data_IF_451388507557
#
_entry.id   IF_451388507557
#
_cell.length_a   1.000
_cell.length_b   1.000
_cell.length_c   1.000
_cell.angle_alpha   90.00
_cell.angle_beta   90.00
_cell.angle_gamma   90.00
#
_symmetry.space_group_name_H-M   'P 1'
#
loop_
_entity.id
_entity.type
_entity.pdbx_description
1 polymer ?
#
# COMPACT_ATOMS: atom_id res chain seq x y z
N UNK A 1 3.89 15.49 -11.46
CA UNK A 1 3.15 14.07 -12.41
C UNK A 1 1.64 14.18 -12.66
N UNK A 2 1.34 14.39 -14.29
CA UNK A 2 -0.28 14.41 -14.18
C UNK A 2 -0.41 13.36 -14.38
N UNK A 3 -1.21 12.36 -13.39
CA UNK A 3 -1.82 11.13 -13.45
C UNK A 3 -2.66 11.27 -13.95
N UNK A 4 -3.11 10.34 -14.74
CA UNK A 4 -4.02 10.17 -15.88
C UNK A 4 -5.27 8.87 -15.97
N UNK A 5 -6.07 8.82 -15.49
CA UNK A 5 -7.11 7.56 -15.54
C UNK A 5 -7.66 7.33 -16.66
N UNK A 6 -8.27 5.96 -17.55
CA UNK A 6 -8.42 5.59 -18.46
C UNK A 6 -10.38 6.07 -18.07
N UNK A 7 -10.84 5.79 -18.81
CA UNK A 7 -12.15 5.12 -18.41
C UNK A 7 -13.07 4.08 -17.49
N UNK A 8 -11.89 2.83 -17.93
CA UNK A 8 -12.04 1.81 -17.09
C UNK A 8 -11.56 2.35 -15.72
N UNK A 9 -10.65 2.94 -15.60
CA UNK A 9 -10.34 3.29 -13.97
C UNK A 9 -10.90 3.90 -13.53
N UNK A 10 -11.00 5.29 -14.19
CA UNK A 10 -12.02 6.29 -13.65
C UNK A 10 -13.73 5.12 -13.26
N UNK A 11 -13.94 4.27 -13.75
CA UNK A 11 -15.57 3.33 -13.70
C UNK A 11 -14.76 2.60 -12.26
N UNK A 12 -13.94 2.10 -12.33
CA UNK A 12 -13.75 1.25 -10.87
C UNK A 12 -13.69 2.00 -9.87
N UNK A 13 -12.77 3.28 -9.94
CA UNK A 13 -12.12 4.60 -8.68
C UNK A 13 -13.82 5.12 -8.22
N UNK A 14 -14.93 5.41 -9.38
CA UNK A 14 -16.14 5.94 -8.60
C UNK A 14 -17.31 4.97 -8.13
N UNK A 15 -17.09 3.59 -8.99
CA UNK A 15 -18.12 2.51 -8.43
C UNK A 15 -18.80 2.73 -9.70
N UNK A 16 -19.23 3.44 -10.84
CA UNK A 16 -20.13 3.75 -11.88
C UNK A 16 -19.92 3.10 -13.08
N UNK A 17 -20.78 2.61 -14.05
CA UNK A 17 -20.45 2.15 -15.33
C UNK A 17 -20.18 3.26 -16.16
N UNK A 18 -19.08 2.40 -16.73
CA UNK A 18 -18.28 3.06 -17.77
C UNK A 18 -19.41 4.01 -19.02
N UNK A 19 -20.18 3.41 -19.63
CA UNK A 19 -21.02 4.13 -20.26
C UNK A 19 -21.99 5.69 -19.24
N UNK A 20 -21.59 5.40 -18.26
CA UNK A 20 -21.97 6.63 -17.75
C UNK A 20 -20.88 7.91 -17.86
N UNK A 21 -19.65 7.72 -17.51
CA UNK A 21 -18.85 8.51 -17.49
C UNK A 21 -18.59 8.86 -19.21
N UNK A 22 -18.53 7.77 -19.83
CA UNK A 22 -18.48 8.20 -21.60
C UNK A 22 -19.28 9.18 -22.32
N UNK A 23 -20.85 9.57 -21.54
CA UNK A 23 -21.56 10.12 -21.89
C UNK A 23 -21.63 11.51 -21.56
N UNK A 24 -20.90 11.15 -20.25
CA UNK A 24 -20.52 12.91 -20.03
C UNK A 24 -19.16 13.42 -20.56
N UNK A 25 -18.51 12.46 -20.92
CA UNK A 25 -17.32 12.89 -21.60
C UNK A 25 -17.51 13.71 -23.01
N UNK A 26 -18.60 12.30 -23.61
CA UNK A 26 -18.88 12.77 -24.60
C UNK A 26 -20.10 14.38 -25.01
N UNK A 27 -20.55 14.59 -23.80
CA UNK A 27 -21.06 16.12 -23.69
C UNK A 27 -20.45 17.37 -24.07
N UNK A 28 -18.62 17.22 -24.32
CA UNK A 28 -18.18 18.77 -24.78
C UNK A 28 -18.30 19.59 -23.58
N UNK A 29 -18.30 19.24 -22.47
CA UNK A 29 -18.21 19.95 -21.18
C UNK A 29 -17.34 20.77 -21.01
N UNK A 30 -17.29 22.33 -21.51
CA UNK A 30 -16.40 23.28 -21.41
C UNK A 30 -15.33 23.25 -20.10
N UNK A 31 -16.47 23.08 -18.76
CA UNK A 31 -15.68 22.38 -17.60
C UNK A 31 -14.86 21.59 -17.31
N UNK A 32 -14.73 20.29 -18.15
CA UNK A 32 -14.47 19.35 -17.92
C UNK A 32 -13.49 18.51 -19.57
N UNK A 33 -13.49 19.69 -20.36
CA UNK A 33 -12.82 19.01 -21.20
C UNK A 33 -11.24 19.95 -21.00
N UNK A 34 -10.61 20.59 -20.40
CA UNK A 34 -9.28 20.74 -20.35
C UNK A 34 -8.48 19.97 -19.46
N UNK A 35 -9.44 18.77 -18.40
CA UNK A 35 -9.04 17.04 -18.27
C UNK A 35 -8.98 16.32 -19.00
N UNK A 36 -9.58 16.85 -20.13
CA UNK A 36 -9.95 15.22 -21.15
C UNK A 36 -8.50 15.14 -22.19
N UNK A 37 -7.87 14.33 -22.05
CA UNK A 37 -7.33 13.75 -22.94
C UNK A 37 -7.59 12.32 -23.76
N UNK A 38 -7.99 13.18 -25.34
CA UNK A 38 -8.26 12.16 -26.58
C UNK A 38 -6.89 12.08 -27.32
N UNK A 39 -6.50 10.29 -27.20
CA UNK A 39 -5.50 10.58 -27.34
C UNK A 39 -5.78 9.45 -28.88
N UNK A 40 -5.35 10.23 -29.85
CA UNK A 40 -5.95 9.88 -31.42
C UNK A 40 -4.65 8.76 -31.43
N UNK A 41 -5.30 7.28 -31.07
CA UNK A 41 -3.67 6.80 -32.03
C UNK A 41 -4.01 6.79 -33.63
N UNK A 42 -2.17 7.15 -33.45
CA UNK A 42 -1.75 7.39 -34.67
C UNK A 42 -1.16 5.57 -35.26
N UNK A 43 -2.48 4.77 -35.78
CA UNK A 43 -1.99 3.15 -36.19
C UNK A 43 -2.84 2.44 -35.59
N UNK A 44 -3.63 1.78 -36.58
CA UNK A 44 -3.92 -0.10 -36.56
C UNK A 44 -4.36 -0.14 -34.98
N UNK A 45 -5.52 0.13 -34.85
CA UNK A 45 -6.95 -0.40 -33.76
C UNK A 45 -7.45 0.50 -33.13
N UNK A 46 -8.78 0.31 -33.50
CA UNK A 46 -9.84 0.92 -32.97
C UNK A 46 -10.08 0.94 -31.29
N UNK A 47 -9.64 1.68 -30.81
CA UNK A 47 -10.18 2.68 -29.74
C UNK A 47 -9.49 3.81 -29.24
N UNK A 48 -10.58 4.45 -28.72
CA UNK A 48 -10.19 5.68 -28.41
C UNK A 48 -10.34 6.12 -27.68
N UNK A 49 -8.77 6.24 -27.16
CA UNK A 49 -9.00 5.85 -25.27
C UNK A 49 -8.81 7.09 -24.77
N UNK A 50 -9.76 7.26 -24.23
CA UNK A 50 -9.84 8.15 -23.38
C UNK A 50 -9.62 8.42 -22.33
N UNK A 51 -8.76 9.65 -21.78
CA UNK A 51 -8.28 9.64 -19.98
C UNK A 51 -8.51 10.95 -19.75
N UNK A 52 -8.91 10.64 -18.79
CA UNK A 52 -9.31 12.11 -17.42
C UNK A 52 -7.77 12.00 -16.10
N UNK A 53 -7.21 13.51 -16.48
CA UNK A 53 -6.60 13.52 -15.11
C UNK A 53 -7.37 13.57 -13.91
N UNK A 54 -6.58 13.41 -12.82
CA UNK A 54 -7.13 13.75 -11.59
C UNK A 54 -7.89 14.90 -11.23
N UNK A 55 -7.16 15.71 -11.58
CA UNK A 55 -7.79 17.00 -11.38
C UNK A 55 -8.74 17.78 -11.88
N UNK A 56 -9.14 17.11 -12.88
CA UNK A 56 -10.44 16.91 -13.48
C UNK A 56 -11.67 15.65 -12.74
N UNK A 57 -11.63 14.95 -11.92
CA UNK A 57 -11.88 14.28 -11.35
C UNK A 57 -13.15 14.73 -10.81
N UNK A 58 -13.23 15.84 -9.38
CA UNK A 58 -14.15 16.58 -9.02
C UNK A 58 -15.09 17.05 -9.71
N UNK A 59 -14.73 17.84 -11.25
CA UNK A 59 -15.66 18.25 -11.75
C UNK A 59 -16.25 17.19 -12.67
N UNK A 60 -15.93 16.35 -13.09
CA UNK A 60 -16.30 14.70 -13.69
C UNK A 60 -17.54 14.81 -12.53
N UNK A 61 -17.54 14.14 -10.77
CA UNK A 61 -18.52 14.22 -10.07
C UNK A 61 -19.34 14.95 -9.95
N UNK A 62 -19.25 16.27 -9.50
CA UNK A 62 -19.94 17.48 -9.59
C UNK A 62 -21.17 16.84 -10.97
N UNK A 63 -20.82 16.87 -12.29
CA UNK A 63 -21.58 16.59 -13.59
C UNK A 63 -22.14 15.22 -13.17
N UNK A 64 -21.38 14.02 -12.77
CA UNK A 64 -22.41 12.89 -12.67
C UNK A 64 -23.21 12.74 -11.32
N UNK A 65 -22.95 14.01 -10.59
CA UNK A 65 -24.35 14.19 -9.43
C UNK A 65 -25.49 15.03 -9.97
N UNK A 66 -25.56 15.28 -10.86
CA UNK A 66 -26.36 15.98 -11.79
C UNK A 66 -27.10 14.99 -12.38
N UNK A 67 -26.97 14.35 -13.09
CA UNK A 67 -27.67 13.33 -13.62
C UNK A 67 -27.77 11.95 -13.55
N UNK A 68 -26.97 11.99 -12.18
CA UNK A 68 -27.47 10.23 -11.49
C UNK A 68 -28.35 11.22 -10.38
N UNK A 69 -29.12 9.81 -9.55
CA UNK A 69 -29.29 10.14 -7.99
C UNK A 69 -27.89 9.79 -7.42
N UNK A 70 -27.58 11.06 -6.74
CA UNK A 70 -26.52 11.27 -5.82
C UNK A 70 -26.23 10.64 -4.62
N UNK A 71 -27.51 9.74 -4.40
CA UNK A 71 -27.76 8.84 -3.17
C UNK A 71 -26.68 7.99 -3.56
N UNK A 72 -26.46 6.90 -4.85
CA UNK A 72 -25.78 5.91 -4.85
C UNK A 72 -24.20 6.36 -5.12
N UNK A 73 -23.74 7.67 -5.71
CA UNK A 73 -22.48 7.83 -5.45
C UNK A 73 -22.11 8.61 -3.93
N UNK A 74 -22.91 8.69 -3.65
CA UNK A 74 -22.50 8.99 -1.83
C UNK A 74 -22.72 7.56 -1.32
N UNK A 75 -23.62 6.86 -1.59
CA UNK A 75 -23.20 5.06 -1.04
C UNK A 75 -22.04 4.80 -1.57
N UNK A 76 -21.98 4.65 -2.49
CA UNK A 76 -20.67 4.00 -3.32
C UNK A 76 -19.17 4.72 -2.57
N UNK A 77 -19.07 6.05 -2.03
CA UNK A 77 -18.07 6.86 -1.66
C UNK A 77 -18.39 6.79 -0.27
N UNK A 78 -19.27 6.83 0.62
CA UNK A 78 -18.95 6.35 2.02
C UNK A 78 -18.70 4.64 2.16
N UNK A 79 -18.90 4.04 1.01
CA UNK A 79 -18.31 2.31 1.22
C UNK A 79 -17.18 2.29 1.23
N UNK A 80 -16.18 3.25 0.61
CA UNK A 80 -14.81 3.42 0.25
C UNK A 80 -13.92 4.06 1.69
N UNK A 81 -14.55 5.28 1.72
CA UNK A 81 -14.61 5.88 2.98
C UNK A 81 -14.25 4.51 4.01
N UNK A 82 -15.50 4.43 4.70
CA UNK A 82 -14.97 2.75 5.62
C UNK A 82 -13.92 2.00 5.16
N UNK A 83 -14.11 1.42 4.03
CA UNK A 83 -13.28 0.34 4.03
C UNK A 83 -11.90 0.79 4.00
N UNK A 84 -11.15 2.00 3.71
CA UNK A 84 -9.95 2.78 3.79
C UNK A 84 -9.69 3.23 5.55
N UNK A 85 -10.74 3.47 6.37
CA UNK A 85 -10.75 3.12 7.40
C UNK A 85 -10.57 1.97 8.13
N UNK A 86 -11.16 1.13 7.62
CA UNK A 86 -10.85 -0.41 8.45
C UNK A 86 -9.03 -0.99 8.00
N UNK A 87 -8.78 -0.30 6.93
CA UNK A 87 -7.33 -0.79 6.05
C UNK A 87 -6.42 -0.34 7.04
N UNK A 88 -7.12 1.03 7.43
CA UNK A 88 -6.33 2.14 8.26
C UNK A 88 -5.79 1.39 9.60
N UNK A 89 -7.00 1.04 10.00
CA UNK A 89 -6.89 0.49 11.29
C UNK A 89 -6.20 -0.72 11.61
N UNK A 90 -6.73 -1.66 10.63
CA UNK A 90 -5.57 -3.33 10.31
C UNK A 90 -4.09 -3.19 10.40
N UNK A 91 -3.97 -1.65 9.76
CA UNK A 91 -2.32 -1.25 9.26
C UNK A 91 -1.38 -0.79 10.55
N UNK A 92 -2.37 -0.24 11.61
CA UNK A 92 -1.70 0.18 12.68
C UNK A 92 -1.55 -0.69 14.08
N UNK A 93 -2.65 -1.74 13.62
CA UNK A 93 -2.44 -3.21 14.56
C UNK A 93 -1.29 -3.88 13.94
N UNK A 94 -1.02 -4.18 12.38
CA UNK A 94 0.01 -5.04 12.16
C UNK A 94 1.39 -3.91 12.55
N UNK A 95 1.61 -2.20 12.43
CA UNK A 95 2.55 -2.06 12.67
C UNK A 95 2.82 -2.15 13.99
N UNK A 96 1.94 -1.89 15.26
CA UNK A 96 1.97 -2.31 16.77
C UNK A 96 2.78 -3.78 16.57
N UNK A 97 2.10 -4.22 16.13
CA UNK A 97 2.76 -6.34 16.11
C UNK A 97 3.44 -6.30 15.71
N UNK A 98 4.19 -5.38 14.73
CA UNK A 98 5.54 -5.74 14.36
C UNK A 98 6.31 -5.35 15.25
N UNK A 99 6.39 -4.06 15.80
CA UNK A 99 7.15 -3.65 16.65
C UNK A 99 7.04 -4.43 17.94
N UNK A 100 6.29 -4.92 18.23
CA UNK A 100 6.06 -5.82 19.72
C UNK A 100 7.31 -7.02 19.35
N UNK A 101 6.69 -7.87 18.38
CA UNK A 101 7.67 -8.95 18.09
C UNK A 101 9.40 -8.54 17.72
N UNK A 102 9.56 -7.05 17.18
CA UNK A 102 11.02 -6.64 16.83
C UNK A 102 11.75 -6.52 18.15
N UNK A 103 10.82 -6.10 19.48
CA UNK A 103 10.99 -6.02 20.55
C UNK A 103 11.59 -7.67 21.39
N UNK A 104 10.92 -8.20 21.13
CA UNK A 104 11.16 -10.19 21.16
C UNK A 104 12.49 -10.58 20.90
N UNK A 105 12.87 -10.20 19.25
CA UNK A 105 13.74 -10.33 18.63
C UNK A 105 14.92 -10.24 18.89
N UNK A 106 15.05 -8.38 19.67
CA UNK A 106 15.98 -7.86 19.68
C UNK A 106 16.49 -8.60 21.10
N UNK A 107 15.20 -8.69 22.13
CA UNK A 107 15.76 -9.70 23.21
C UNK A 107 16.07 -10.99 23.46
N UNK A 108 15.73 -11.76 22.80
CA UNK A 108 16.30 -13.04 22.48
C UNK A 108 17.35 -12.94 21.74
N UNK A 109 18.01 -12.30 20.90
CA UNK A 109 19.06 -11.90 20.42
C UNK A 109 19.91 -11.58 21.26
N UNK A 110 19.88 -10.56 22.47
CA UNK A 110 20.40 -10.66 23.58
C UNK A 110 21.25 -11.55 24.43
N UNK A 111 19.81 -12.10 24.73
CA UNK A 111 20.30 -13.47 25.47
C UNK A 111 20.58 -14.49 24.68
N UNK A 112 20.58 -14.79 23.64
CA UNK A 112 21.95 -15.45 22.52
C UNK A 112 22.97 -15.21 22.94
N UNK A 113 23.13 -13.77 22.53
CA UNK A 113 24.88 -13.21 23.11
C UNK A 113 25.36 -13.41 24.25
N UNK A 114 24.78 -13.60 25.22
CA UNK A 114 25.21 -13.77 26.90
C UNK A 114 25.03 -15.15 27.63
N UNK A 115 24.15 -16.01 26.81
CA UNK A 115 24.50 -17.10 26.65
C UNK A 115 26.16 -18.05 25.78
N UNK A 116 26.08 -17.21 24.76
CA UNK A 116 27.40 -17.50 23.54
C UNK A 116 28.34 -17.40 24.48
N UNK A 117 28.68 -15.98 25.25
CA UNK A 117 29.77 -15.45 25.98
C UNK A 117 29.94 -16.49 27.17
N UNK A 118 28.94 -16.66 28.22
CA UNK A 118 29.00 -17.86 29.26
C UNK A 118 29.53 -19.50 28.87
N UNK A 119 28.99 -19.69 27.63
CA UNK A 119 29.91 -20.64 26.61
C UNK A 119 30.94 -20.73 26.88
N UNK A 120 31.74 -19.32 26.52
CA UNK A 120 33.30 -19.20 25.48
C UNK A 120 33.66 -19.15 27.23
N UNK A 121 32.99 -18.60 28.44
CA UNK A 121 34.13 -18.43 29.28
C UNK A 121 33.99 -19.96 29.89
N UNK A 122 33.10 -20.74 29.92
CA UNK A 122 32.72 -22.02 30.71
C UNK A 122 33.99 -23.52 29.76
N UNK A 123 34.16 -22.71 28.71
CA UNK A 123 35.29 -23.75 27.97
C UNK A 123 36.64 -23.51 28.54
N UNK A 124 36.77 -21.84 28.28
CA UNK A 124 38.12 -21.20 28.63
C UNK A 124 38.37 -21.87 30.02
N UNK A 125 38.02 -21.97 31.05
CA UNK A 125 38.14 -22.64 32.64
C UNK A 125 38.12 -24.27 31.96
N UNK A 126 37.19 -24.84 31.92
CA UNK A 126 37.57 -26.56 31.55
C UNK A 126 38.96 -26.69 30.96
N UNK A 127 39.27 -25.58 29.88
CA UNK A 127 40.55 -26.07 29.29
C UNK A 127 41.53 -25.68 30.26
N UNK A 128 42.08 -24.43 30.96
CA UNK A 128 42.85 -24.49 32.28
C UNK A 128 42.72 -25.25 33.18
N UNK A 129 41.35 -26.41 33.65
CA UNK A 129 41.63 -27.04 34.60
C UNK A 129 42.80 -28.51 34.31
N UNK A 130 41.87 -28.55 32.89
CA UNK A 130 42.80 -29.82 31.87
C UNK A 130 44.35 -29.25 32.25
N UNK A 131 44.88 -28.36 31.78
CA UNK A 131 46.02 -28.00 31.79
C UNK A 131 46.84 -28.16 33.25
N UNK A 132 46.15 -27.31 34.17
CA UNK A 132 46.61 -27.42 35.18
C UNK A 132 46.60 -28.84 36.16
N UNK A 133 45.84 -29.59 35.69
CA UNK A 133 45.70 -31.07 36.19
C UNK A 133 47.12 -31.81 35.64
N UNK A 134 47.31 -31.44 33.95
CA UNK A 134 48.27 -32.01 33.20
C UNK A 134 49.46 -31.52 33.77
N UNK A 135 49.99 -30.74 34.16
CA UNK A 135 51.55 -29.78 34.71
C UNK A 135 51.54 -30.41 35.73
N UNK A 136 50.57 -30.75 36.65
CA UNK A 136 51.08 -31.52 38.51
C UNK A 136 51.34 -32.51 38.17
N UNK A 137 51.17 -33.49 37.00
CA UNK A 137 51.85 -34.98 36.71
C UNK A 137 53.37 -34.88 36.33
N UNK A 138 54.11 -33.70 35.80
CA UNK A 138 55.15 -33.51 35.54
C UNK A 138 56.31 -32.69 36.23
N UNK A 139 55.12 -32.99 37.21
CA UNK A 139 56.68 -32.49 38.55
C UNK A 139 56.66 -33.64 39.24
#
# INVERSE_FOLDING_TARGET
MKSTLTIPETSALLGLEESTIEWIVKKDDPELEPYIQRNSGNGSSETKQVAITLDGLPILIKKLSYNIQTADIIENLACQILHLEILRQENEELKKDNLELRKELDELKSQLLENEEIISAAQNVGLRDVISRKLRWFK
#
